data_IF_029670580602
#
_entry.id   IF_029670580602
#
_cell.length_a   1.000
_cell.length_b   1.000
_cell.length_c   1.000
_cell.angle_alpha   90.00
_cell.angle_beta   90.00
_cell.angle_gamma   90.00
#
_symmetry.space_group_name_H-M   'P 1'
#
loop_
_entity.id
_entity.type
_entity.pdbx_description
1 polymer ?
#
# COMPACT_ATOMS: atom_id res chain seq x y z
N UNK A 1 5.73 -9.95 15.37
CA UNK A 1 5.21 -9.85 13.69
C UNK A 1 4.85 -11.60 13.34
N UNK A 2 3.63 -11.63 13.61
CA UNK A 2 2.97 -13.05 13.35
C UNK A 2 3.01 -13.49 11.61
N UNK A 3 2.80 -12.34 11.19
CA UNK A 3 2.72 -12.46 9.40
C UNK A 3 3.71 -12.07 8.63
N UNK A 4 4.15 -12.49 7.84
CA UNK A 4 5.49 -12.62 7.25
C UNK A 4 5.28 -12.33 5.39
N UNK A 5 5.38 -11.40 4.68
CA UNK A 5 5.08 -11.59 3.19
C UNK A 5 6.61 -12.35 2.63
N UNK A 6 5.88 -13.03 1.92
CA UNK A 6 6.82 -14.66 0.76
C UNK A 6 7.11 -14.43 0.24
N UNK A 7 5.92 -13.93 -1.24
CA UNK A 7 6.06 -12.81 -2.04
C UNK A 7 5.30 -12.03 -2.68
N UNK A 8 5.32 -12.06 -4.00
CA UNK A 8 4.50 -11.18 -4.90
C UNK A 8 4.79 -11.21 -6.00
N UNK A 9 4.04 -11.98 -6.83
CA UNK A 9 4.24 -12.30 -8.17
C UNK A 9 2.89 -12.24 -9.28
N UNK A 10 3.42 -11.40 -9.92
CA UNK A 10 2.21 -10.89 -10.78
C UNK A 10 0.97 -10.30 -9.95
N UNK A 11 -0.23 -10.54 -9.97
CA UNK A 11 -1.65 -10.11 -9.22
C UNK A 11 -1.24 -11.11 -8.06
N UNK A 12 -0.49 -11.80 -7.52
CA UNK A 12 -0.69 -12.45 -6.23
C UNK A 12 0.23 -11.88 -4.88
N UNK A 13 -0.32 -12.45 -3.62
CA UNK A 13 1.13 -12.15 -2.44
C UNK A 13 0.31 -13.39 -1.84
N UNK A 14 1.65 -13.65 -1.35
CA UNK A 14 1.87 -14.58 -0.54
C UNK A 14 2.37 -14.18 0.72
N UNK A 15 1.45 -14.71 1.56
CA UNK A 15 1.72 -14.29 3.18
C UNK A 15 1.82 -15.08 3.84
N UNK A 16 2.41 -15.62 4.97
CA UNK A 16 2.33 -16.60 5.64
C UNK A 16 1.92 -15.92 7.04
N UNK A 17 1.19 -16.63 8.11
CA UNK A 17 0.74 -16.45 9.18
C UNK A 17 1.25 -17.39 10.33
N UNK A 18 1.64 -16.85 11.37
CA UNK A 18 1.95 -18.19 12.46
C UNK A 18 1.73 -17.37 13.87
N UNK A 19 0.64 -17.79 13.89
CA UNK A 19 -0.32 -17.65 15.29
C UNK A 19 -0.07 -18.31 16.78
N UNK A 20 0.23 -18.30 17.56
CA UNK A 20 0.64 -18.71 19.20
C UNK A 20 -1.21 -18.84 19.40
N UNK A 21 -1.33 -20.28 19.97
CA UNK A 21 -2.48 -20.65 20.66
C UNK A 21 -2.29 -20.62 21.88
N UNK A 22 -3.40 -20.22 23.26
CA UNK A 22 -3.67 -20.59 24.39
C UNK A 22 -4.38 -21.50 24.84
N UNK A 23 -4.47 -21.74 26.20
CA UNK A 23 -5.54 -22.35 26.59
C UNK A 23 -6.67 -21.36 26.79
N UNK A 24 -6.86 -20.56 26.72
CA UNK A 24 -8.29 -19.39 26.58
C UNK A 24 -8.59 -19.18 25.47
N UNK A 25 -9.62 -19.30 24.96
CA UNK A 25 -10.61 -19.02 24.03
C UNK A 25 -10.58 -17.90 23.51
N UNK A 26 -10.33 -16.53 24.78
CA UNK A 26 -10.67 -15.22 24.02
C UNK A 26 -9.30 -14.62 23.74
N UNK A 27 -8.10 -15.37 24.57
CA UNK A 27 -7.20 -14.85 23.93
C UNK A 27 -6.33 -15.59 22.99
N UNK A 28 -6.61 -16.47 22.42
CA UNK A 28 -6.21 -17.08 21.38
C UNK A 28 -6.89 -16.20 19.83
N UNK A 29 -8.21 -15.74 20.28
CA UNK A 29 -9.31 -15.07 18.89
C UNK A 29 -8.65 -13.41 19.04
N UNK A 30 -7.98 -12.86 20.30
CA UNK A 30 -7.16 -11.63 20.02
C UNK A 30 -5.75 -11.88 19.07
N UNK A 31 -5.39 -12.95 19.42
CA UNK A 31 -4.18 -13.25 18.66
C UNK A 31 -4.14 -13.64 16.74
N UNK A 32 -5.63 -14.50 16.77
CA UNK A 32 -5.76 -14.61 15.60
C UNK A 32 -6.65 -13.27 15.04
N UNK A 33 -7.49 -12.57 15.28
CA UNK A 33 -7.80 -11.24 15.21
C UNK A 33 -6.05 -9.89 14.78
N UNK A 34 -5.33 -10.08 15.58
CA UNK A 34 -4.20 -9.30 15.58
C UNK A 34 -3.46 -9.83 14.28
N UNK A 35 -3.40 -11.00 14.38
CA UNK A 35 -2.11 -11.45 13.32
C UNK A 35 -2.86 -11.45 11.84
N UNK A 36 -4.51 -11.33 11.18
CA UNK A 36 -5.06 -11.50 10.63
C UNK A 36 -4.94 -9.51 10.48
N UNK A 37 -5.18 -8.87 10.88
CA UNK A 37 -4.72 -7.37 10.42
C UNK A 37 -3.34 -7.23 10.42
N UNK A 38 -2.18 -7.50 11.09
CA UNK A 38 -0.90 -7.53 10.54
C UNK A 38 -0.86 -8.34 8.73
N UNK A 39 -1.47 -9.25 8.67
CA UNK A 39 -1.14 -9.45 7.35
C UNK A 39 -2.14 -8.87 6.56
N UNK A 40 -3.60 -8.54 6.46
CA UNK A 40 -3.89 -7.41 5.92
C UNK A 40 -3.67 -5.74 5.62
N UNK A 41 -2.84 -5.75 6.48
CA UNK A 41 -1.91 -4.92 6.37
C UNK A 41 -0.87 -4.68 5.03
N UNK A 42 -0.05 -5.70 5.05
CA UNK A 42 1.35 -6.29 4.55
C UNK A 42 0.48 -6.52 2.86
N UNK A 43 -0.76 -7.32 3.23
CA UNK A 43 -1.75 -7.16 1.85
C UNK A 43 -2.00 -6.02 1.15
N UNK A 44 -2.23 -5.21 1.82
CA UNK A 44 -2.93 -4.02 1.21
C UNK A 44 -2.13 -2.62 0.73
N UNK A 45 -0.83 -2.76 1.58
CA UNK A 45 0.49 -2.41 1.24
C UNK A 45 1.27 -2.86 -0.32
N UNK A 46 1.27 -4.18 -0.18
CA UNK A 46 1.29 -4.63 -2.06
C UNK A 46 0.30 -4.80 -2.79
N UNK A 47 -0.53 -5.02 -2.34
CA UNK A 47 -1.79 -3.47 -3.79
C UNK A 47 -1.57 -2.53 -4.20
N UNK A 48 -1.69 -1.68 -3.12
CA UNK A 48 -1.60 -0.20 -3.28
C UNK A 48 0.06 0.06 -3.81
N UNK A 49 0.79 -0.52 -3.85
CA UNK A 49 2.27 -0.72 -4.49
C UNK A 49 2.41 -1.25 -6.14
N UNK A 50 1.44 -2.13 -5.82
CA UNK A 50 0.71 -2.59 -7.42
C UNK A 50 -0.11 -1.66 -8.32
N UNK A 51 -0.42 -0.60 -7.78
CA UNK A 51 -1.13 0.43 -8.37
C UNK A 51 -0.19 1.60 -8.59
N UNK A 52 0.82 1.44 -8.25
CA UNK A 52 1.95 2.59 -8.54
C UNK A 52 2.82 2.46 -10.04
N UNK A 53 3.97 3.27 -10.25
CA UNK A 53 4.17 3.10 -11.58
C UNK A 53 6.00 2.87 -11.02
N UNK A 54 6.81 2.77 -12.07
CA UNK A 54 8.26 2.31 -12.14
C UNK A 54 8.91 3.38 -11.92
N UNK A 55 8.32 4.86 -11.52
CA UNK A 55 8.96 5.65 -12.00
C UNK A 55 9.28 6.26 -13.05
N UNK A 56 9.10 5.77 -14.16
CA UNK A 56 9.45 6.65 -16.00
C UNK A 56 7.58 7.72 -15.84
N UNK A 57 8.48 8.59 -16.66
CA UNK A 57 8.37 9.38 -17.46
C UNK A 57 6.52 9.09 -17.59
N UNK A 58 5.50 9.78 -17.59
CA UNK A 58 3.87 9.41 -17.58
C UNK A 58 3.25 10.34 -18.19
N UNK A 59 2.47 10.44 -19.11
CA UNK A 59 1.91 11.14 -20.05
C UNK A 59 0.43 11.25 -19.40
N UNK A 60 -0.18 12.50 -19.03
CA UNK A 60 -1.31 13.17 -18.48
C UNK A 60 -2.07 13.86 -19.56
N UNK A 61 -3.33 13.99 -19.79
CA UNK A 61 -3.75 15.24 -20.78
C UNK A 61 -3.03 15.50 -21.97
N UNK A 62 -2.35 14.84 -22.48
CA UNK A 62 -1.08 15.29 -23.67
C UNK A 62 0.34 16.36 -23.36
N UNK A 63 0.37 16.44 -21.63
CA UNK A 63 1.63 16.96 -21.03
C UNK A 63 2.25 15.37 -20.22
N UNK A 64 3.64 15.67 -20.87
CA UNK A 64 4.85 14.88 -20.21
C UNK A 64 5.11 15.41 -18.70
N UNK A 65 4.90 14.63 -17.82
CA UNK A 65 5.24 14.35 -16.45
C UNK A 65 5.85 13.61 -15.45
N UNK A 66 6.83 14.02 -14.93
CA UNK A 66 7.85 13.27 -14.25
C UNK A 66 8.31 12.94 -13.09
N UNK A 67 8.77 12.17 -12.48
CA UNK A 67 8.83 11.54 -11.44
C UNK A 67 9.61 13.03 -10.31
N UNK A 68 9.34 12.77 -9.08
CA UNK A 68 9.60 14.00 -8.26
C UNK A 68 10.26 12.64 -7.14
N UNK A 69 10.69 11.25 -7.59
CA UNK A 69 10.23 10.29 -6.67
C UNK A 69 9.52 9.83 -5.80
N UNK A 70 9.91 8.89 -4.68
CA UNK A 70 8.72 8.26 -3.75
C UNK A 70 8.68 8.95 -3.01
N UNK A 71 7.38 9.51 -2.01
CA UNK A 71 7.05 9.70 -1.05
C UNK A 71 6.45 9.27 -0.12
N UNK A 72 6.84 9.21 1.42
CA UNK A 72 5.46 8.44 1.87
C UNK A 72 4.61 9.04 2.25
N UNK A 73 3.40 7.87 2.54
CA UNK A 73 2.37 8.40 2.64
C UNK A 73 1.62 7.31 3.83
N UNK A 74 0.89 7.83 4.92
CA UNK A 74 -0.04 6.97 5.74
C UNK A 74 -1.92 6.97 5.26
N UNK A 75 -1.81 5.71 4.97
CA UNK A 75 -3.60 5.25 4.41
C UNK A 75 -4.23 4.70 5.98
N UNK A 76 -5.10 4.39 5.85
CA UNK A 76 -6.38 3.81 6.53
C UNK A 76 -7.12 2.95 6.08
N UNK A 77 -6.81 1.82 5.93
CA UNK A 77 -7.04 0.24 5.99
C UNK A 77 -8.48 -0.61 6.64
N UNK A 78 -9.03 -0.87 6.63
CA UNK A 78 -9.61 -1.86 7.38
C UNK A 78 -8.98 -2.95 8.69
N UNK A 79 -7.83 -3.14 8.21
CA UNK A 79 -6.73 -3.82 8.77
C UNK A 79 -5.77 -3.30 10.25
N UNK A 80 -5.82 -1.41 9.42
CA UNK A 80 -4.92 -0.97 10.28
C UNK A 80 -4.32 0.23 9.52
N UNK A 81 -3.75 0.94 9.53
CA UNK A 81 -2.47 2.07 9.08
C UNK A 81 -1.57 0.96 8.50
N UNK A 82 -1.15 1.60 7.17
CA UNK A 82 -0.55 1.18 6.25
C UNK A 82 0.82 2.35 5.56
N UNK A 83 1.71 1.89 5.66
CA UNK A 83 3.00 3.61 4.93
C UNK A 83 3.32 2.88 3.64
N UNK A 84 2.93 3.75 3.16
CA UNK A 84 3.32 3.47 1.41
C UNK A 84 4.15 4.36 0.73
N UNK A 85 5.72 3.64 0.42
CA UNK A 85 6.45 4.51 -0.42
C UNK A 85 5.72 4.79 -1.63
N UNK A 86 5.32 5.62 -2.70
CA UNK A 86 4.83 5.86 -3.44
C UNK A 86 5.34 7.32 -4.89
N UNK A 87 5.21 6.64 -6.00
CA UNK A 87 5.90 8.00 -6.89
C UNK A 87 4.82 9.22 -7.13
N UNK A 88 5.53 10.77 -7.49
CA UNK A 88 4.81 11.82 -7.15
C UNK A 88 5.65 12.18 -8.29
N UNK A 89 4.43 12.38 -9.28
CA UNK A 89 4.74 13.48 -10.56
C UNK A 89 4.42 14.76 -10.48
N UNK A 90 5.31 15.72 -11.32
CA UNK A 90 4.75 17.06 -11.56
C UNK A 90 5.40 17.72 -12.86
N UNK A 91 4.71 18.69 -13.64
CA UNK A 91 5.50 19.15 -15.19
C UNK A 91 6.52 19.66 -14.80
N UNK A 92 7.25 19.91 -15.56
CA UNK A 92 8.36 20.64 -15.79
C UNK A 92 8.38 22.11 -15.58
N UNK A 93 6.92 23.08 -15.64
CA UNK A 93 6.40 24.31 -15.18
C UNK A 93 6.25 24.40 -14.11
N UNK A 94 6.59 22.94 -12.78
CA UNK A 94 5.71 23.02 -11.47
C UNK A 94 4.07 23.55 -11.71
N UNK A 95 3.72 23.11 -10.66
CA UNK A 95 1.88 23.09 -10.72
C UNK A 95 1.53 21.71 -9.56
N UNK A 96 0.73 21.40 -9.67
CA UNK A 96 -0.06 20.44 -8.81
C UNK A 96 0.60 18.82 -8.98
N UNK A 97 0.68 18.08 -7.79
CA UNK A 97 1.54 16.58 -7.70
C UNK A 97 0.72 16.18 -8.20
N UNK A 98 0.45 14.70 -9.28
CA UNK A 98 -0.20 14.13 -9.42
C UNK A 98 0.92 12.26 -8.55
N UNK A 99 -0.12 11.81 -7.77
CA UNK A 99 0.01 10.50 -8.08
C UNK A 99 -1.02 9.30 -8.21
N UNK A 100 -0.04 8.88 -9.36
CA UNK A 100 -0.89 7.47 -10.20
C UNK A 100 -1.38 6.55 -8.94
N UNK A 101 -0.56 5.93 -8.31
CA UNK A 101 -1.23 4.93 -7.03
C UNK A 101 -3.07 5.68 -6.52
N UNK A 102 -2.80 6.52 -6.05
CA UNK A 102 -3.77 7.04 -5.37
C UNK A 102 -5.19 7.59 -6.63
N UNK A 103 -5.49 7.44 -7.72
CA UNK A 103 -5.93 8.16 -9.16
C UNK A 103 -6.57 6.37 -9.08
N UNK A 104 -5.41 5.38 -9.69
CA UNK A 104 -5.37 4.13 -9.60
C UNK A 104 -6.46 3.60 -8.51
N UNK A 105 -5.92 3.89 -7.07
CA UNK A 105 -6.57 3.46 -5.64
C UNK A 105 -8.61 4.27 -5.72
N UNK A 106 -8.96 5.00 -6.58
CA UNK A 106 -9.89 6.07 -6.39
C UNK A 106 -9.88 6.50 -4.86
N UNK A 107 -8.39 6.94 -4.37
CA UNK A 107 -8.56 7.85 -3.17
C UNK A 107 -8.36 8.87 -3.13
N UNK A 108 -9.52 9.94 -2.90
CA UNK A 108 -9.94 11.38 -2.63
C UNK A 108 -8.86 11.71 -2.26
N UNK A 109 -8.09 12.40 -2.16
CA UNK A 109 -7.00 13.37 -1.40
C UNK A 109 -7.82 14.79 -1.30
N UNK A 110 -8.20 14.89 -0.07
CA UNK A 110 -8.58 16.18 0.32
C UNK A 110 -7.59 17.43 0.38
N UNK A 111 -7.74 18.72 -0.65
CA UNK A 111 -6.77 19.25 -1.05
C UNK A 111 -6.20 20.01 0.22
#
# INVERSE_FOLDING_TARGET
MSAQLLSVEGSHVKIVVSIELSRSMLTSEEAIQESLNESGCLATEAALQYLDTDGSAIEIAGEVMRTKGQQPKAYQTPYGEVVVERHVYQRSGGGKTYCPLEREAKIMVVP
#
